data_IF_481214484954
#
_entry.id   IF_481214484954
#
_cell.length_a   1.000
_cell.length_b   1.000
_cell.length_c   1.000
_cell.angle_alpha   90.00
_cell.angle_beta   90.00
_cell.angle_gamma   90.00
#
_symmetry.space_group_name_H-M   'P 1'
#
loop_
_entity.id
_entity.type
_entity.pdbx_description
1 polymer ?
#
# COMPACT_ATOMS: atom_id res chain seq x y z
N UNK A 1 11.23 -0.49 -50.16
CA UNK A 1 11.92 -1.60 -48.63
C UNK A 1 12.53 -0.44 -47.80
N UNK A 2 13.71 0.41 -47.50
CA UNK A 2 14.27 0.07 -46.63
C UNK A 2 13.67 1.38 -45.69
N UNK A 3 12.74 1.86 -45.76
CA UNK A 3 11.58 2.75 -44.67
C UNK A 3 11.32 1.80 -43.11
N UNK A 4 10.60 0.54 -43.49
CA UNK A 4 10.10 -0.13 -42.87
C UNK A 4 11.08 -0.99 -42.14
N UNK A 5 12.41 -1.32 -42.04
CA UNK A 5 13.42 -1.48 -41.99
C UNK A 5 14.32 -0.45 -40.68
N UNK A 6 13.90 0.75 -41.14
CA UNK A 6 14.24 1.70 -40.26
C UNK A 6 13.77 1.99 -39.30
N UNK A 7 12.27 2.29 -39.51
CA UNK A 7 11.42 2.13 -38.67
C UNK A 7 10.86 0.97 -36.97
N UNK A 8 11.67 -0.55 -37.80
CA UNK A 8 11.83 -1.68 -36.88
C UNK A 8 13.29 -1.09 -35.87
N UNK A 9 14.25 -0.70 -36.81
CA UNK A 9 15.35 -0.37 -35.52
C UNK A 9 15.19 -0.04 -35.10
N UNK A 10 14.60 1.59 -35.23
CA UNK A 10 14.32 2.61 -34.25
C UNK A 10 13.11 2.40 -32.84
N UNK A 11 12.23 1.53 -33.30
CA UNK A 11 11.77 0.72 -32.47
C UNK A 11 12.23 -0.29 -31.68
N UNK A 12 13.31 -0.87 -32.09
CA UNK A 12 13.92 -1.88 -31.36
C UNK A 12 14.85 -1.16 -30.20
N UNK A 13 15.92 0.00 -30.57
CA UNK A 13 16.91 1.37 -30.05
C UNK A 13 15.75 1.85 -28.87
N UNK A 14 14.54 2.42 -29.26
CA UNK A 14 13.36 2.68 -28.12
C UNK A 14 13.14 1.42 -26.92
N UNK A 15 12.99 0.07 -27.73
CA UNK A 15 12.88 -0.67 -26.93
C UNK A 15 13.80 -0.66 -25.70
N UNK A 16 14.65 -1.15 -26.16
CA UNK A 16 15.87 -1.11 -25.48
C UNK A 16 16.76 -0.16 -24.86
N UNK A 17 16.44 1.12 -25.14
CA UNK A 17 16.79 2.08 -24.08
C UNK A 17 15.59 2.34 -22.76
N UNK A 18 14.43 2.17 -23.07
CA UNK A 18 12.95 2.25 -22.19
C UNK A 18 13.36 1.16 -21.09
N UNK A 19 14.08 -0.44 -21.25
CA UNK A 19 13.90 -1.64 -20.76
C UNK A 19 15.07 -1.06 -19.86
N UNK A 20 16.61 -0.21 -20.57
CA UNK A 20 17.83 -0.11 -19.66
C UNK A 20 17.52 0.67 -18.81
N UNK A 21 17.10 2.05 -19.04
CA UNK A 21 16.26 3.17 -18.44
C UNK A 21 15.91 2.80 -16.76
N UNK A 22 14.28 1.87 -17.28
CA UNK A 22 13.69 1.32 -16.42
C UNK A 22 13.99 0.19 -15.54
N UNK A 23 15.44 -0.68 -16.06
CA UNK A 23 16.03 -1.46 -14.83
C UNK A 23 16.88 -0.81 -14.29
N UNK A 24 17.74 0.53 -14.81
CA UNK A 24 18.63 1.14 -14.37
C UNK A 24 17.97 1.93 -12.77
N UNK A 25 16.59 2.25 -13.04
CA UNK A 25 15.59 2.31 -11.44
C UNK A 25 15.44 1.40 -10.24
N UNK A 26 15.94 0.46 -10.30
CA UNK A 26 16.07 -1.12 -9.89
C UNK A 26 14.48 -1.17 -9.14
N UNK A 27 13.36 -1.50 -10.56
CA UNK A 27 12.19 -1.59 -10.55
C UNK A 27 11.53 -2.76 -9.37
N UNK A 28 12.32 -3.81 -9.34
CA UNK A 28 12.21 -5.06 -8.54
C UNK A 28 12.15 -4.63 -7.23
N UNK A 29 12.90 -4.47 -6.33
CA UNK A 29 13.21 -4.04 -5.44
C UNK A 29 12.37 -2.72 -4.69
N UNK A 30 12.45 -1.62 -5.46
CA UNK A 30 11.32 -0.92 -5.26
C UNK A 30 9.85 -0.84 -5.26
N UNK A 31 9.72 -2.29 -5.46
CA UNK A 31 8.18 -2.61 -5.80
C UNK A 31 8.02 -3.50 -4.76
N UNK A 32 9.00 -4.59 -4.81
CA UNK A 32 8.93 -5.00 -3.14
C UNK A 32 9.38 -4.59 -1.71
N UNK A 33 10.09 -3.09 -1.44
CA UNK A 33 9.89 -2.17 -0.67
C UNK A 33 8.22 -1.71 -0.40
N UNK A 34 8.09 -1.38 -1.48
CA UNK A 34 6.39 -0.64 -1.40
C UNK A 34 5.49 -1.36 -0.87
N UNK A 35 5.28 -2.70 -1.62
CA UNK A 35 4.58 -4.09 -1.02
C UNK A 35 4.38 -4.59 0.10
N UNK A 36 6.15 -4.51 0.59
CA UNK A 36 6.45 -4.94 2.01
C UNK A 36 5.67 -3.78 3.19
N UNK A 37 5.80 -2.42 3.02
CA UNK A 37 5.67 -1.43 3.67
C UNK A 37 4.11 -1.50 3.49
N UNK A 38 3.26 -1.39 2.43
CA UNK A 38 1.82 -1.24 2.34
C UNK A 38 1.29 -2.69 3.51
N UNK A 39 1.57 -3.97 2.81
CA UNK A 39 0.80 -5.58 3.61
C UNK A 39 1.22 -5.09 5.66
N UNK A 40 2.36 -4.49 5.96
CA UNK A 40 2.89 -4.41 6.68
C UNK A 40 2.29 -3.37 7.61
N UNK A 41 2.32 -2.07 6.77
CA UNK A 41 1.06 -1.13 7.40
C UNK A 41 -0.01 -1.51 7.59
N UNK A 42 -0.80 -1.69 6.63
CA UNK A 42 -2.47 -1.98 6.07
C UNK A 42 -3.43 -2.46 8.05
N UNK A 43 -3.20 -3.25 8.40
CA UNK A 43 -3.63 -3.44 9.71
C UNK A 43 -3.58 -1.84 10.44
N UNK A 44 -2.60 -1.61 10.74
CA UNK A 44 -2.38 -0.35 12.06
C UNK A 44 -3.02 0.31 11.23
N UNK A 45 -3.09 0.81 9.99
CA UNK A 45 -4.00 2.17 9.24
C UNK A 45 -5.25 2.00 9.43
N UNK A 46 -5.78 0.15 9.33
CA UNK A 46 -7.30 0.30 9.47
C UNK A 46 -7.67 0.16 10.56
N UNK A 47 -6.61 -0.18 11.54
CA UNK A 47 -7.71 0.10 13.00
C UNK A 47 -7.63 1.60 13.65
N UNK A 48 -6.26 2.49 12.77
CA UNK A 48 -6.99 3.99 13.04
C UNK A 48 -7.67 4.99 12.61
N UNK A 49 -8.09 4.02 11.08
CA UNK A 49 -9.14 4.67 10.38
C UNK A 49 -10.56 4.13 10.62
N UNK A 50 -10.49 3.05 11.28
CA UNK A 50 -11.95 2.56 12.03
C UNK A 50 -12.30 3.27 13.44
N UNK A 51 -11.06 3.74 13.96
CA UNK A 51 -11.24 4.67 15.42
C UNK A 51 -11.72 5.91 15.25
N UNK A 52 -10.89 6.43 13.75
CA UNK A 52 -11.17 7.98 13.76
C UNK A 52 -13.07 7.75 13.46
N UNK A 53 -13.43 7.05 12.35
CA UNK A 53 -14.69 6.96 12.09
C UNK A 53 -15.64 6.46 12.81
N UNK A 54 -15.49 5.74 13.84
CA UNK A 54 -16.32 5.28 14.46
C UNK A 54 -16.32 6.10 16.02
N UNK A 55 -15.57 7.18 15.73
CA UNK A 55 -15.96 8.29 16.96
C UNK A 55 -17.07 9.25 16.34
N UNK A 56 -17.67 9.22 15.16
CA UNK A 56 -19.15 9.37 14.18
C UNK A 56 -19.78 8.30 13.95
N UNK A 57 -19.48 7.02 14.15
CA UNK A 57 -20.02 6.35 13.23
C UNK A 57 -20.01 4.70 14.44
N UNK A 58 -21.06 3.90 13.88
CA UNK A 58 -20.44 2.41 14.49
C UNK A 58 -19.59 1.84 14.23
N UNK A 59 -18.40 1.36 15.09
CA UNK A 59 -17.03 0.90 14.37
C UNK A 59 -17.35 -0.41 13.96
N UNK A 60 -18.23 -1.22 14.18
CA UNK A 60 -18.75 -2.44 13.73
C UNK A 60 -19.42 -2.12 11.98
N UNK A 61 -20.38 -1.61 12.16
CA UNK A 61 -20.58 -0.78 10.47
C UNK A 61 -19.31 -0.59 9.40
N UNK A 62 -18.28 0.73 10.17
CA UNK A 62 -17.20 0.83 9.43
C UNK A 62 -16.88 0.01 8.94
N UNK A 63 -16.30 -1.24 9.66
CA UNK A 63 -15.63 -2.33 9.60
C UNK A 63 -15.80 -3.08 8.58
N UNK A 64 -17.74 -3.17 8.60
CA UNK A 64 -18.19 -3.93 7.66
C UNK A 64 -18.28 -3.28 6.32
N UNK A 65 -18.35 -2.15 5.99
CA UNK A 65 -18.37 -1.40 4.93
C UNK A 65 -17.27 -1.65 4.45
N UNK A 66 -15.85 -1.37 5.11
CA UNK A 66 -14.42 -1.66 4.40
C UNK A 66 -14.19 -3.10 3.56
N UNK A 67 -14.82 -4.17 4.21
CA UNK A 67 -14.30 -5.35 4.03
C UNK A 67 -15.48 -5.86 2.65
N UNK A 68 -16.97 -4.67 2.77
CA UNK A 68 -17.51 -5.39 1.80
C UNK A 68 -17.11 -4.49 0.38
N UNK A 69 -16.88 -3.63 0.61
CA UNK A 69 -15.59 -2.85 -0.64
C UNK A 69 -14.59 -3.43 -1.23
N UNK A 70 -13.73 -4.26 0.01
CA UNK A 70 -12.61 -5.10 -0.29
C UNK A 70 -12.65 -6.57 -1.50
N UNK A 71 -14.07 -7.14 -0.57
CA UNK A 71 -15.01 -8.14 -1.22
C UNK A 71 -15.28 -7.69 -2.54
N UNK A 72 -15.54 -6.65 -3.20
CA UNK A 72 -16.33 -6.21 -4.26
C UNK A 72 -14.92 -6.10 -5.23
N UNK A 73 -13.99 -5.64 -4.74
CA UNK A 73 -12.90 -4.72 -5.87
C UNK A 73 -12.17 -6.11 -5.80
N UNK A 74 -11.48 -6.86 -5.05
CA UNK A 74 -10.73 -7.94 -5.01
C UNK A 74 -10.56 -8.95 -5.05
N UNK A 75 -11.78 -9.54 -4.00
CA UNK A 75 -12.62 -10.83 -3.78
C UNK A 75 -12.55 -11.21 -2.39
N UNK A 76 -13.39 -12.09 -2.53
CA UNK A 76 -13.68 -12.80 -0.65
C UNK A 76 -12.95 -13.21 0.15
N UNK A 77 -11.77 -13.89 -0.42
CA UNK A 77 -10.08 -14.13 -0.03
C UNK A 77 -9.57 -13.32 0.94
N UNK A 78 -9.37 -12.35 0.05
CA UNK A 78 -8.61 -11.67 0.57
C UNK A 78 -9.75 -10.55 1.17
N UNK A 79 -10.89 -10.21 1.69
CA UNK A 79 -11.65 -9.77 2.57
C UNK A 79 -11.22 -10.11 4.11
N UNK A 80 -11.10 -11.48 3.88
CA UNK A 80 -11.47 -12.43 4.92
C UNK A 80 -10.15 -11.94 5.67
N UNK A 81 -8.85 -12.14 4.85
CA UNK A 81 -7.71 -12.02 5.73
C UNK A 81 -7.43 -10.80 6.10
N UNK A 82 -8.11 -9.39 5.55
CA UNK A 82 -7.63 -8.11 6.06
C UNK A 82 -8.47 -8.23 7.31
N UNK A 83 -10.03 -8.72 7.35
CA UNK A 83 -10.90 -8.69 8.64
C UNK A 83 -10.39 -9.93 9.73
N UNK A 84 -9.22 -10.49 9.61
CA UNK A 84 -8.86 -11.15 10.54
C UNK A 84 -7.60 -10.68 11.26
N UNK A 85 -7.07 -9.43 10.24
CA UNK A 85 -6.03 -8.75 10.62
C UNK A 85 -6.29 -7.71 11.52
N UNK A 86 -7.64 -7.20 11.17
CA UNK A 86 -8.60 -5.93 11.67
C UNK A 86 -8.79 -6.78 13.51
N UNK A 87 -9.47 -7.90 13.09
CA UNK A 87 -9.84 -8.25 14.24
C UNK A 87 -8.50 -9.04 15.33
N UNK A 88 -7.47 -9.29 14.94
CA UNK A 88 -6.19 -9.15 15.83
C UNK A 88 -5.63 -7.56 16.06
N UNK A 89 -5.70 -7.11 15.59
CA UNK A 89 -4.96 -5.54 15.97
C UNK A 89 -5.89 -5.08 17.10
N UNK A 90 -7.12 -4.47 16.84
CA UNK A 90 -8.09 -4.30 17.08
C UNK A 90 -8.29 -4.65 18.75
N UNK A 91 -8.35 -6.04 19.03
CA UNK A 91 -7.61 -6.20 20.52
C UNK A 91 -7.22 -6.12 21.82
N UNK A 92 -5.78 -4.93 21.43
CA UNK A 92 -5.35 -4.72 22.18
C UNK A 92 -5.73 -3.52 22.83
N UNK A 93 -6.36 -3.10 24.16
CA UNK A 93 -6.59 -2.41 24.90
C UNK A 93 -5.59 -1.98 25.40
N UNK A 94 -4.61 -0.97 24.35
CA UNK A 94 -3.65 -0.20 25.00
C UNK A 94 -4.14 1.31 25.72
N UNK A 95 -2.83 0.82 26.68
CA UNK A 95 -2.72 2.21 27.75
C UNK A 95 -2.40 3.86 26.89
N UNK A 96 -2.66 4.76 27.49
CA UNK A 96 -3.08 6.00 27.12
C UNK A 96 -1.64 5.85 26.26
N UNK A 97 -0.29 5.95 27.23
CA UNK A 97 0.73 5.57 26.61
C UNK A 97 1.40 4.75 25.39
N UNK A 98 0.41 3.66 25.04
CA UNK A 98 1.10 3.01 23.94
C UNK A 98 -0.34 4.14 22.93
N UNK A 99 -1.31 4.79 22.92
CA UNK A 99 -1.83 5.17 22.00
C UNK A 99 -0.78 6.38 21.50
N UNK A 100 -0.25 7.42 22.85
CA UNK A 100 0.86 8.03 22.24
C UNK A 100 1.62 7.85 20.88
N UNK A 101 2.57 6.62 21.68
CA UNK A 101 3.71 6.08 21.07
C UNK A 101 2.96 5.49 19.34
N UNK A 102 1.52 5.15 19.66
CA UNK A 102 0.85 4.19 18.34
C UNK A 102 1.25 5.46 17.05
N UNK A 103 0.87 6.45 17.75
CA UNK A 103 0.12 7.58 16.60
C UNK A 103 1.60 8.34 16.61
N UNK A 104 2.62 8.82 17.45
CA UNK A 104 4.32 9.18 16.82
C UNK A 104 4.43 8.50 15.83
N UNK A 105 4.72 6.78 16.23
CA UNK A 105 5.20 5.45 15.45
C UNK A 105 4.64 5.87 13.78
N UNK A 106 3.01 5.95 13.70
CA UNK A 106 2.49 6.21 12.30
C UNK A 106 3.00 7.49 11.59
N UNK A 107 3.21 8.66 12.28
CA UNK A 107 3.35 9.60 11.67
C UNK A 107 4.82 9.54 11.10
N UNK A 108 5.75 8.98 12.08
CA UNK A 108 7.08 8.59 11.64
C UNK A 108 7.09 7.57 9.99
N UNK A 109 6.22 6.92 10.54
CA UNK A 109 5.94 5.50 8.97
C UNK A 109 5.83 6.10 8.22
N UNK A 110 4.49 7.01 8.49
CA UNK A 110 3.81 7.82 6.57
C UNK A 110 5.06 8.64 6.05
N UNK A 111 5.34 9.49 7.50
CA UNK A 111 6.49 10.78 6.46
C UNK A 111 7.98 10.00 6.21
N UNK A 112 8.17 8.44 6.43
CA UNK A 112 9.07 7.34 5.51
C UNK A 112 8.60 7.17 4.71
N UNK A 113 7.20 6.54 4.29
CA UNK A 113 6.82 6.22 3.24
C UNK A 113 7.06 6.88 2.07
N UNK A 114 6.23 8.61 2.30
CA UNK A 114 6.45 9.45 1.28
C UNK A 114 7.52 9.77 1.21
N UNK A 115 8.44 10.30 1.91
CA UNK A 115 9.86 10.31 1.66
C UNK A 115 10.16 9.36 0.61
N UNK A 116 10.52 7.99 0.91
CA UNK A 116 10.81 7.10 -0.25
C UNK A 116 10.25 6.95 -1.73
N UNK A 117 8.93 7.35 -1.73
CA UNK A 117 7.93 7.65 -2.51
C UNK A 117 8.64 9.03 -3.55
N UNK A 118 9.06 9.79 -2.81
CA UNK A 118 9.71 11.10 -3.33
C UNK A 118 10.72 10.61 -3.71
N UNK A 119 11.53 9.72 -3.00
CA UNK A 119 12.59 9.11 -3.87
C UNK A 119 12.73 8.39 -4.82
N UNK A 120 11.76 7.76 -5.11
CA UNK A 120 11.26 6.51 -6.45
C UNK A 120 10.78 7.11 -7.17
N UNK A 121 9.77 8.54 -7.42
CA UNK A 121 9.62 9.51 -8.33
C UNK A 121 10.95 9.94 -8.93
#
# INVERSE_FOLDING_TARGET
MSKAVNKLKEFWALLKETYKNWNERDPFNKSIIIAWYTIFSLPGLLVVIINAAGFFYDSAAVTKKIIDQIQGMIGGDTAKDIEAMIATAGNNKGTVISSILGIASMIFGATGVFYQLQKIL
#
